data_IF_972934850129
#
_entry.id   IF_972934850129
#
_cell.length_a   1.000
_cell.length_b   1.000
_cell.length_c   1.000
_cell.angle_alpha   90.00
_cell.angle_beta   90.00
_cell.angle_gamma   90.00
#
_symmetry.space_group_name_H-M   'P 1'
#
loop_
_entity.id
_entity.type
_entity.pdbx_description
1 polymer ?
#
# COMPACT_ATOMS: atom_id res chain seq x y z
N UNK A 1 39.92 -51.44 26.93
CA UNK A 1 39.13 -52.05 26.44
C UNK A 1 37.85 -51.55 25.23
N UNK A 2 38.21 -51.58 24.36
CA UNK A 2 37.21 -50.58 22.84
C UNK A 2 36.69 -51.87 22.90
N UNK A 3 35.35 -50.87 22.10
CA UNK A 3 34.02 -52.13 21.88
C UNK A 3 34.15 -50.76 20.20
N UNK A 4 34.08 -51.43 19.41
CA UNK A 4 33.76 -50.70 18.12
C UNK A 4 32.31 -51.43 17.54
N UNK A 5 31.51 -50.90 17.22
CA UNK A 5 29.84 -50.89 16.83
C UNK A 5 30.70 -50.78 15.38
N UNK A 6 30.08 -51.54 14.26
CA UNK A 6 30.20 -51.51 13.04
C UNK A 6 28.42 -51.08 12.49
N UNK A 7 28.20 -50.26 11.82
CA UNK A 7 27.21 -50.28 10.90
C UNK A 7 27.34 -51.30 9.61
N UNK A 8 26.02 -51.78 8.79
CA UNK A 8 25.52 -52.48 7.95
C UNK A 8 25.18 -51.83 6.72
N UNK A 9 25.73 -51.45 5.79
CA UNK A 9 25.49 -51.06 4.44
C UNK A 9 24.68 -51.80 3.89
N UNK A 10 23.21 -50.97 3.48
CA UNK A 10 22.29 -51.83 2.46
C UNK A 10 21.90 -50.96 1.36
N UNK A 11 22.21 -50.89 0.51
CA UNK A 11 21.98 -50.63 -0.87
C UNK A 11 20.72 -51.28 -1.21
N UNK A 12 20.12 -50.42 -1.93
CA UNK A 12 19.35 -51.04 -2.68
C UNK A 12 18.45 -50.07 -3.85
N UNK A 13 18.79 -50.49 -5.26
CA UNK A 13 18.38 -49.93 -6.31
C UNK A 13 16.31 -50.42 -6.33
N UNK A 14 16.20 -49.25 -6.99
CA UNK A 14 14.61 -49.43 -7.55
C UNK A 14 14.57 -48.80 -8.47
N UNK A 15 14.76 -49.53 -9.91
CA UNK A 15 14.42 -49.56 -10.77
C UNK A 15 13.45 -49.32 -11.41
N UNK A 16 12.72 -47.98 -12.30
CA UNK A 16 11.38 -47.59 -12.68
C UNK A 16 10.67 -48.41 -14.07
N UNK A 17 9.24 -48.43 -14.02
CA UNK A 17 8.99 -49.10 -15.20
C UNK A 17 8.59 -48.03 -16.40
N UNK A 18 9.38 -48.19 -17.45
CA UNK A 18 9.08 -47.57 -18.87
C UNK A 18 7.46 -47.64 -18.90
N UNK A 19 7.14 -47.18 -19.34
CA UNK A 19 5.27 -47.17 -19.94
C UNK A 19 5.27 -46.62 -21.45
N UNK A 20 4.91 -47.58 -22.27
CA UNK A 20 4.94 -47.25 -23.74
C UNK A 20 3.88 -46.92 -23.88
N UNK A 21 3.65 -45.70 -24.72
CA UNK A 21 2.21 -45.18 -25.22
C UNK A 21 2.52 -45.19 -26.57
N UNK A 22 1.23 -45.54 -26.70
CA UNK A 22 0.56 -46.01 -28.40
C UNK A 22 0.49 -44.96 -29.00
N UNK A 23 1.13 -44.74 -30.27
CA UNK A 23 1.29 -43.40 -30.93
C UNK A 23 -1.11 -43.58 -31.35
N UNK A 24 -1.19 -42.81 -31.63
CA UNK A 24 -2.66 -42.32 -32.86
C UNK A 24 -2.80 -41.42 -33.68
N UNK A 25 -3.00 -42.05 -34.89
CA UNK A 25 -2.69 -41.55 -35.96
C UNK A 25 -4.03 -40.33 -36.36
N UNK A 26 -3.15 -39.01 -36.58
CA UNK A 26 -4.06 -37.82 -36.86
C UNK A 26 -4.21 -38.11 -38.70
N UNK A 27 -5.59 -37.96 -38.68
CA UNK A 27 -6.41 -37.79 -40.16
C UNK A 27 -6.47 -36.84 -40.51
N UNK A 28 -5.71 -36.03 -41.59
CA UNK A 28 -6.09 -35.08 -42.13
C UNK A 28 -7.23 -35.23 -43.41
N UNK A 29 -8.27 -34.16 -42.60
CA UNK A 29 -9.31 -33.87 -43.92
C UNK A 29 -9.17 -32.40 -44.56
N UNK A 30 -8.79 -32.87 -45.90
CA UNK A 30 -8.73 -31.58 -46.43
C UNK A 30 -10.34 -31.33 -47.02
N UNK A 31 -10.60 -29.84 -46.73
CA UNK A 31 -11.97 -29.70 -47.35
C UNK A 31 -12.10 -29.18 -47.93
N UNK A 32 -12.33 -28.58 -49.19
CA UNK A 32 -12.20 -28.05 -50.63
C UNK A 32 -12.95 -26.49 -50.22
N UNK A 33 -12.09 -25.43 -50.67
CA UNK A 33 -12.58 -24.34 -51.10
C UNK A 33 -14.07 -23.99 -52.94
N UNK A 34 -15.16 -23.79 -52.17
CA UNK A 34 -16.48 -23.63 -52.71
C UNK A 34 -16.18 -21.62 -52.29
N UNK A 35 -16.03 -21.21 -53.96
CA UNK A 35 -16.42 -20.01 -54.55
C UNK A 35 -17.75 -19.72 -54.31
N UNK A 36 -18.51 -18.54 -53.41
CA UNK A 36 -19.46 -17.93 -53.78
C UNK A 36 -19.66 -16.28 -53.46
N UNK A 37 -19.83 -15.66 -54.87
CA UNK A 37 -19.61 -14.13 -54.83
C UNK A 37 -20.74 -13.69 -54.29
N UNK A 38 -21.26 -13.12 -53.23
CA UNK A 38 -22.25 -12.23 -52.95
C UNK A 38 -22.17 -10.79 -52.84
N UNK A 39 -23.51 -10.20 -54.50
CA UNK A 39 -23.32 -8.91 -54.39
C UNK A 39 -23.82 -7.69 -53.66
N UNK A 40 -22.74 -6.96 -52.90
CA UNK A 40 -22.96 -5.27 -52.43
C UNK A 40 -24.23 -5.27 -52.40
N UNK A 41 -24.82 -5.12 -52.08
CA UNK A 41 -26.15 -4.20 -52.76
C UNK A 41 -25.89 -2.90 -51.24
N UNK A 42 -25.80 -1.48 -52.02
CA UNK A 42 -25.31 -0.43 -51.49
C UNK A 42 -26.80 0.19 -51.02
N UNK A 43 -26.74 0.35 -49.33
CA UNK A 43 -27.99 0.98 -48.92
C UNK A 43 -28.01 2.09 -48.60
N UNK A 44 -27.64 3.17 -49.57
CA UNK A 44 -27.38 4.67 -48.38
C UNK A 44 -28.59 4.79 -47.71
N UNK A 45 -28.10 4.85 -46.50
CA UNK A 45 -29.26 5.80 -45.28
C UNK A 45 -28.93 6.80 -44.88
N UNK A 46 -30.03 7.77 -44.77
CA UNK A 46 -29.28 9.10 -44.85
C UNK A 46 -28.75 9.18 -43.28
N UNK A 47 -27.92 10.10 -42.87
CA UNK A 47 -27.08 10.87 -41.84
C UNK A 47 -28.69 11.70 -40.84
N UNK A 48 -29.07 10.64 -39.93
CA UNK A 48 -29.63 12.02 -39.33
C UNK A 48 -29.02 12.30 -38.13
N UNK A 49 -28.66 13.23 -38.38
CA UNK A 49 -28.02 13.95 -36.62
C UNK A 49 -28.59 13.72 -35.70
N UNK A 50 -28.74 13.37 -34.85
CA UNK A 50 -28.58 13.23 -33.61
C UNK A 50 -27.83 12.78 -32.76
N UNK A 51 -26.88 14.46 -32.19
CA UNK A 51 -26.35 14.59 -31.31
C UNK A 51 -26.70 13.64 -29.55
N UNK A 52 -27.02 12.50 -29.65
CA UNK A 52 -26.59 11.63 -28.33
C UNK A 52 -25.38 11.53 -27.67
N UNK A 53 -24.33 12.15 -28.09
CA UNK A 53 -23.16 12.37 -27.15
C UNK A 53 -23.03 12.48 -25.85
N UNK A 54 -23.91 12.31 -25.32
CA UNK A 54 -23.78 11.99 -23.73
C UNK A 54 -22.38 10.64 -23.60
N UNK A 55 -21.19 11.58 -24.23
CA UNK A 55 -19.66 10.98 -23.59
C UNK A 55 -19.30 10.96 -22.22
N UNK A 56 -19.57 9.58 -21.86
CA UNK A 56 -18.85 9.50 -20.83
C UNK A 56 -17.46 9.74 -20.63
N UNK A 57 -17.23 10.93 -20.37
CA UNK A 57 -15.98 11.48 -20.31
C UNK A 57 -14.92 10.36 -19.86
N UNK A 58 -14.01 10.43 -20.11
CA UNK A 58 -12.66 9.49 -19.26
C UNK A 58 -12.81 9.56 -18.17
N UNK A 59 -12.85 8.35 -17.35
CA UNK A 59 -12.38 8.40 -16.30
C UNK A 59 -11.34 8.74 -15.67
N UNK A 60 -11.57 9.38 -14.52
CA UNK A 60 -10.00 10.20 -13.86
C UNK A 60 -9.44 9.15 -13.29
N UNK A 61 -8.07 8.53 -13.31
CA UNK A 61 -7.24 7.75 -12.69
C UNK A 61 -6.52 8.41 -11.63
N UNK A 62 -6.99 8.05 -10.52
CA UNK A 62 -5.95 8.42 -9.58
C UNK A 62 -5.65 6.71 -8.54
N UNK A 63 -4.24 6.64 -8.13
CA UNK A 63 -3.72 5.31 -7.81
C UNK A 63 -2.19 5.41 -6.76
N UNK A 64 -2.21 4.74 -5.80
CA UNK A 64 -1.11 5.03 -4.72
C UNK A 64 -1.12 4.85 -3.51
N UNK A 65 -0.90 5.69 -2.93
CA UNK A 65 -1.11 5.63 -1.41
C UNK A 65 -2.45 4.67 -0.55
N UNK A 66 -2.35 3.69 0.19
CA UNK A 66 -3.37 3.00 1.01
C UNK A 66 -3.80 3.84 2.38
N UNK A 67 -3.17 5.45 2.10
CA UNK A 67 -3.61 5.94 3.15
C UNK A 67 -4.45 6.63 2.63
N UNK A 68 -4.36 7.54 1.73
CA UNK A 68 -4.98 8.52 0.90
C UNK A 68 -6.17 8.13 0.23
N UNK A 69 -5.80 6.72 -0.30
CA UNK A 69 -7.03 6.85 -1.55
C UNK A 69 -8.18 6.01 -0.30
N UNK A 70 -8.38 5.88 1.16
CA UNK A 70 -9.80 5.71 0.99
C UNK A 70 -10.47 7.19 1.32
N UNK A 71 -9.73 8.15 1.41
CA UNK A 71 -10.20 9.90 1.58
C UNK A 71 -10.77 10.33 -0.16
N UNK A 72 -10.10 10.07 -1.13
CA UNK A 72 -10.18 9.86 -2.55
C UNK A 72 -11.30 8.98 -2.94
N UNK A 73 -11.55 7.90 -2.42
CA UNK A 73 -12.98 7.28 -2.69
C UNK A 73 -13.91 7.99 -2.43
N UNK A 74 -14.04 8.55 -1.24
CA UNK A 74 -15.05 9.02 -0.47
C UNK A 74 -15.80 10.32 -1.20
N UNK A 75 -14.37 10.98 -1.71
CA UNK A 75 -14.66 12.34 -2.30
C UNK A 75 -15.13 11.78 -3.80
N UNK A 76 -14.45 10.97 -4.21
CA UNK A 76 -15.03 10.57 -5.98
C UNK A 76 -16.93 9.79 -5.90
N UNK A 77 -17.22 9.24 -4.24
CA UNK A 77 -18.30 8.86 -4.97
C UNK A 77 -19.24 9.94 -4.35
N UNK A 78 -18.98 10.97 -3.83
CA UNK A 78 -19.51 12.54 -3.59
C UNK A 78 -19.70 13.15 -4.82
N UNK A 79 -18.67 13.16 -5.62
CA UNK A 79 -18.91 13.59 -6.96
C UNK A 79 -19.36 13.13 -8.05
N UNK A 80 -19.50 11.59 -7.98
CA UNK A 80 -20.21 10.67 -8.74
C UNK A 80 -21.85 11.78 -8.60
N UNK A 81 -22.37 11.94 -7.84
CA UNK A 81 -23.39 12.96 -8.02
C UNK A 81 -23.57 14.01 -9.22
N UNK A 82 -22.61 14.55 -9.34
CA UNK A 82 -22.14 15.65 -10.29
C UNK A 82 -21.98 15.15 -11.61
N UNK A 83 -22.09 13.50 -11.77
CA UNK A 83 -21.32 13.31 -13.39
C UNK A 83 -19.67 13.26 -13.38
N UNK A 84 -19.27 13.15 -12.16
CA UNK A 84 -17.30 12.66 -12.40
C UNK A 84 -17.57 11.09 -11.91
N UNK A 85 -16.45 10.36 -13.14
CA UNK A 85 -16.28 9.24 -12.73
C UNK A 85 -14.54 8.98 -12.72
N UNK A 86 -14.26 8.29 -11.42
CA UNK A 86 -13.28 8.69 -10.74
C UNK A 86 -12.61 7.03 -10.46
N UNK A 87 -11.67 6.63 -11.08
CA UNK A 87 -11.29 5.34 -10.24
C UNK A 87 -10.00 5.44 -9.51
N UNK A 88 -9.98 4.57 -8.27
CA UNK A 88 -9.17 5.05 -6.98
C UNK A 88 -8.79 3.72 -7.08
N UNK A 89 -7.27 3.51 -7.17
CA UNK A 89 -6.52 2.26 -6.85
C UNK A 89 -4.86 2.29 -6.16
N UNK A 90 -4.19 1.21 -5.87
CA UNK A 90 -3.81 1.64 -4.25
C UNK A 90 -2.25 0.91 -4.93
N UNK A 91 -2.03 0.11 -6.01
CA UNK A 91 -1.28 -0.88 -6.45
C UNK A 91 0.04 -0.26 -6.61
N UNK A 92 0.78 -0.98 -5.84
CA UNK A 92 2.69 -0.25 -5.50
C UNK A 92 2.88 0.86 -4.52
N UNK A 93 1.16 1.36 -4.02
CA UNK A 93 1.62 2.07 -3.15
C UNK A 93 2.04 3.56 -3.06
N UNK A 94 2.54 4.36 -2.71
CA UNK A 94 3.22 5.58 -2.77
C UNK A 94 4.04 5.97 -4.10
N UNK A 95 5.42 4.58 -4.07
CA UNK A 95 5.91 4.83 -5.08
C UNK A 95 5.53 4.30 -6.44
N UNK A 96 4.64 3.25 -6.54
CA UNK A 96 3.58 2.72 -7.26
C UNK A 96 3.04 3.95 -8.15
N UNK A 97 2.52 4.98 -7.67
CA UNK A 97 1.19 5.98 -8.11
C UNK A 97 2.26 7.09 -8.65
N UNK A 98 2.94 7.24 -7.80
CA UNK A 98 4.64 8.11 -8.18
C UNK A 98 4.88 7.59 -9.91
N UNK A 99 5.41 6.62 -9.31
CA UNK A 99 5.79 5.95 -11.04
C UNK A 99 4.87 5.68 -11.94
N UNK A 100 3.77 5.14 -11.98
CA UNK A 100 2.64 5.11 -13.03
C UNK A 100 2.48 6.72 -13.38
N UNK A 101 2.63 7.74 -12.66
CA UNK A 101 2.38 9.30 -12.63
C UNK A 101 3.71 9.70 -13.61
N UNK A 102 4.10 9.25 -13.46
CA UNK A 102 6.16 9.64 -14.06
C UNK A 102 5.42 8.75 -15.74
N UNK A 103 4.97 7.90 -16.01
CA UNK A 103 4.75 7.07 -16.75
C UNK A 103 3.60 7.71 -17.67
N UNK A 104 2.88 8.37 -17.30
CA UNK A 104 1.42 8.93 -17.74
C UNK A 104 0.38 8.13 -18.11
N UNK A 105 0.41 6.65 -16.98
CA UNK A 105 -0.41 5.83 -16.99
C UNK A 105 -1.99 6.47 -15.91
N UNK A 106 -1.63 7.59 -15.01
CA UNK A 106 -2.55 7.64 -14.50
C UNK A 106 -3.02 9.35 -14.67
N UNK A 107 -3.96 10.03 -13.86
CA UNK A 107 -3.89 11.57 -13.64
C UNK A 107 -3.24 12.13 -12.15
N UNK A 108 -3.56 11.65 -11.19
CA UNK A 108 -3.11 11.78 -10.01
C UNK A 108 -2.24 10.86 -9.41
N UNK A 109 -1.17 10.85 -8.82
CA UNK A 109 -0.97 9.94 -8.33
C UNK A 109 -1.00 10.52 -6.84
N UNK A 110 -1.41 9.74 -5.56
CA UNK A 110 -1.64 9.46 -4.32
C UNK A 110 -0.58 9.04 -3.37
N UNK A 111 -0.09 9.86 -2.28
CA UNK A 111 1.02 9.78 -2.21
C UNK A 111 1.44 10.43 -0.19
N UNK A 112 1.71 9.57 0.58
CA UNK A 112 2.06 9.48 2.03
C UNK A 112 3.25 9.79 1.95
N UNK A 113 4.07 10.20 0.83
CA UNK A 113 5.51 10.84 1.25
C UNK A 113 5.59 11.77 0.60
N UNK A 114 6.57 13.11 0.38
CA UNK A 114 7.19 13.28 -0.46
C UNK A 114 7.62 13.14 -2.00
N UNK A 115 7.93 13.53 -2.96
CA UNK A 115 8.81 13.69 -4.31
C UNK A 115 9.66 13.35 -3.84
N UNK A 116 10.57 12.34 -3.87
CA UNK A 116 12.26 12.10 -3.43
C UNK A 116 12.50 12.53 -5.02
N UNK A 117 14.23 12.77 -4.88
CA UNK A 117 15.20 13.35 -5.95
C UNK A 117 14.64 11.98 -6.81
N UNK A 118 15.48 10.75 -6.68
CA UNK A 118 15.40 9.58 -6.82
C UNK A 118 13.81 9.18 -8.32
N UNK A 119 12.32 9.81 -7.83
CA UNK A 119 11.67 10.07 -8.23
C UNK A 119 11.25 10.88 -9.62
N UNK A 120 11.70 12.05 -9.67
CA UNK A 120 12.37 13.05 -10.31
C UNK A 120 13.36 12.36 -11.40
N UNK A 121 14.37 12.20 -11.10
CA UNK A 121 15.32 11.42 -11.85
C UNK A 121 14.98 10.00 -12.65
N UNK A 122 13.85 9.74 -12.38
CA UNK A 122 13.08 8.31 -12.61
C UNK A 122 12.72 8.64 -14.51
N UNK A 123 11.78 9.99 -14.05
CA UNK A 123 10.74 10.57 -14.42
C UNK A 123 11.01 12.14 -15.12
N UNK A 124 11.95 12.17 -15.56
CA UNK A 124 12.63 13.33 -15.76
C UNK A 124 11.71 14.96 -16.94
N UNK A 125 10.35 14.07 -17.18
CA UNK A 125 9.89 15.15 -18.21
C UNK A 125 8.62 15.25 -17.43
N UNK A 126 8.53 14.80 -16.01
CA UNK A 126 7.21 14.97 -15.18
C UNK A 126 7.27 16.23 -14.15
N UNK A 127 6.63 16.89 -14.32
CA UNK A 127 6.38 18.34 -13.75
C UNK A 127 5.37 17.91 -12.44
N UNK A 128 6.29 17.20 -11.44
CA UNK A 128 5.33 16.92 -10.65
C UNK A 128 4.76 18.02 -9.67
N UNK A 129 3.60 18.07 -9.43
CA UNK A 129 3.08 19.35 -8.35
C UNK A 129 2.45 18.88 -7.44
N UNK A 130 2.93 18.85 -6.40
CA UNK A 130 2.23 17.98 -4.99
C UNK A 130 1.26 19.00 -4.32
N UNK A 131 0.03 18.55 -4.23
CA UNK A 131 -0.77 19.16 -3.57
C UNK A 131 -1.27 18.73 -2.39
N UNK A 132 -0.71 19.17 -0.72
CA UNK A 132 -1.02 18.76 0.58
C UNK A 132 -2.50 18.86 0.94
N UNK A 133 -3.12 17.64 0.75
CA UNK A 133 -4.57 17.56 1.59
C UNK A 133 -4.61 17.52 2.93
N UNK A 134 -3.63 17.17 3.90
CA UNK A 134 -3.72 16.51 4.92
C UNK A 134 -2.44 15.90 6.11
N UNK A 135 -2.20 15.39 6.85
CA UNK A 135 -1.30 14.77 7.74
C UNK A 135 -2.00 13.84 8.15
N UNK A 136 -1.04 12.41 8.23
CA UNK A 136 -1.15 11.09 9.13
C UNK A 136 -0.36 11.18 10.11
N UNK A 137 -0.39 10.74 11.25
CA UNK A 137 0.26 9.76 12.03
C UNK A 137 0.50 8.37 11.89
N UNK A 138 2.20 7.75 11.64
CA UNK A 138 1.95 6.47 11.28
C UNK A 138 2.55 5.84 12.73
N UNK A 139 2.02 4.83 13.51
CA UNK A 139 1.90 3.80 14.73
C UNK A 139 2.81 2.97 14.70
N UNK A 140 3.63 2.84 15.56
CA UNK A 140 4.04 1.17 16.11
C UNK A 140 2.77 0.49 16.77
N UNK A 141 2.21 0.01 15.90
CA UNK A 141 1.14 -1.03 16.47
C UNK A 141 1.26 -2.23 16.61
N UNK A 142 0.76 -2.67 17.63
CA UNK A 142 1.43 -4.18 18.29
C UNK A 142 -0.46 -4.40 18.71
N UNK A 143 -0.57 -5.88 18.92
CA UNK A 143 -1.54 -6.79 19.56
C UNK A 143 -1.86 -6.34 20.70
N UNK A 144 -3.09 -6.03 20.85
CA UNK A 144 -3.66 -5.42 22.15
C UNK A 144 -3.28 -6.60 23.18
N UNK A 145 -3.59 -7.80 23.52
CA UNK A 145 -2.61 -8.72 24.13
C UNK A 145 -1.22 -8.19 25.00
N UNK A 146 -0.27 -7.59 24.54
CA UNK A 146 0.90 -7.24 24.13
C UNK A 146 1.18 -6.06 25.29
N UNK A 147 -0.36 -5.18 24.45
CA UNK A 147 -1.00 -3.77 25.43
C UNK A 147 -1.17 -3.86 26.60
N UNK A 148 -2.27 -4.69 26.47
CA UNK A 148 -2.73 -4.83 28.12
C UNK A 148 -1.63 -5.94 29.25
N UNK A 149 -0.52 -6.88 28.92
CA UNK A 149 0.51 -6.86 29.81
C UNK A 149 1.70 -5.68 29.95
N UNK A 150 1.09 -4.57 29.36
CA UNK A 150 1.94 -3.32 29.74
C UNK A 150 2.84 -2.83 29.09
N UNK A 151 3.08 -3.09 27.62
CA UNK A 151 4.03 -2.71 26.75
C UNK A 151 2.65 -1.65 26.35
N UNK A 152 2.81 -0.23 26.93
CA UNK A 152 2.42 1.18 26.48
C UNK A 152 3.45 2.15 25.71
N UNK A 153 4.28 1.97 25.72
CA UNK A 153 5.45 2.82 25.74
C UNK A 153 6.77 2.23 25.34
N UNK A 154 7.73 2.54 23.67
CA UNK A 154 8.47 2.21 23.20
C UNK A 154 9.39 3.01 22.68
N UNK A 155 11.28 3.17 23.53
CA UNK A 155 11.71 3.79 23.03
C UNK A 155 12.35 3.85 21.27
N UNK A 156 12.97 4.44 20.70
CA UNK A 156 13.36 4.09 19.40
C UNK A 156 14.40 3.24 19.24
N UNK A 157 15.58 3.20 20.39
CA UNK A 157 16.26 1.70 19.94
C UNK A 157 15.76 0.45 20.45
N UNK A 158 14.22 1.07 21.29
CA UNK A 158 13.87 -0.79 21.25
C UNK A 158 12.44 -1.11 19.75
N UNK A 159 12.07 -0.33 19.36
CA UNK A 159 11.47 -0.10 18.01
C UNK A 159 12.93 -0.65 16.92
N UNK A 160 13.57 -0.10 16.96
CA UNK A 160 14.69 -0.02 15.94
C UNK A 160 15.04 -1.73 16.66
N UNK A 161 15.58 -2.33 17.38
CA UNK A 161 15.76 -3.60 18.31
C UNK A 161 14.42 -4.83 17.57
N UNK A 162 13.53 -4.17 17.90
CA UNK A 162 12.13 -5.35 17.15
C UNK A 162 12.35 -5.25 15.65
N UNK A 163 12.60 -4.21 14.79
CA UNK A 163 12.00 -4.18 13.57
C UNK A 163 13.74 -5.00 12.48
N UNK A 164 15.01 -4.53 13.93
CA UNK A 164 16.11 -5.76 13.25
C UNK A 164 16.39 -6.79 13.33
N UNK A 165 15.24 -7.16 14.22
CA UNK A 165 14.95 -8.85 14.72
C UNK A 165 16.07 -9.07 16.18
N UNK A 166 16.59 -8.19 16.81
CA UNK A 166 17.80 -8.02 17.96
C UNK A 166 17.04 -8.50 19.64
N UNK A 167 15.83 -7.67 19.42
CA UNK A 167 14.35 -7.41 20.18
C UNK A 167 13.60 -9.05 19.51
N UNK A 168 13.81 -10.15 20.44
CA UNK A 168 12.47 -11.62 19.36
C UNK A 168 11.50 -12.11 20.67
N UNK A 169 11.76 -11.49 21.91
CA UNK A 169 10.72 -11.69 22.48
C UNK A 169 10.34 -9.97 23.42
N UNK A 170 8.80 -10.05 23.54
CA UNK A 170 8.12 -9.06 24.44
C UNK A 170 8.50 -8.73 25.73
N UNK A 171 8.96 -9.81 26.38
CA UNK A 171 9.55 -9.40 28.13
C UNK A 171 11.11 -8.96 27.83
N UNK A 172 11.33 -8.66 26.76
CA UNK A 172 12.85 -8.27 26.51
C UNK A 172 12.97 -6.35 27.13
N UNK A 173 11.15 -5.63 27.06
CA UNK A 173 10.48 -4.39 26.84
C UNK A 173 9.70 -4.51 27.61
N UNK A 174 9.60 -5.36 29.04
CA UNK A 174 8.51 -5.56 29.49
C UNK A 174 7.28 -5.91 29.54
N UNK A 175 7.15 -6.47 28.29
CA UNK A 175 5.76 -7.23 28.02
C UNK A 175 6.06 -8.27 28.91
N UNK A 176 4.74 -9.23 27.65
CA UNK A 176 4.54 -10.81 28.80
C UNK A 176 5.69 -12.07 27.94
N UNK A 177 5.78 -12.94 28.48
CA UNK A 177 7.18 -14.04 27.92
C UNK A 177 6.15 -14.69 26.66
N UNK A 178 6.40 -14.15 25.23
CA UNK A 178 5.58 -13.93 24.62
C UNK A 178 6.66 -13.76 22.90
N UNK A 179 6.63 -14.91 21.86
CA UNK A 179 7.70 -14.31 20.87
C UNK A 179 7.38 -13.07 19.89
N UNK A 180 8.01 -11.86 19.59
CA UNK A 180 7.45 -11.16 18.66
C UNK A 180 7.63 -11.63 17.63
N UNK A 181 6.48 -11.09 16.65
CA UNK A 181 6.27 -10.99 15.29
C UNK A 181 6.24 -9.93 14.59
N UNK A 182 7.05 -9.44 13.61
CA UNK A 182 7.36 -8.56 12.98
C UNK A 182 6.37 -8.10 11.50
N UNK A 183 5.71 -7.41 11.35
CA UNK A 183 5.08 -6.98 10.00
C UNK A 183 6.02 -6.26 9.36
N UNK A 184 6.77 -5.41 8.78
CA UNK A 184 7.55 -4.51 8.11
C UNK A 184 6.54 -4.70 6.94
N UNK A 185 6.78 -3.07 6.30
CA UNK A 185 6.41 -2.38 4.82
C UNK A 185 7.25 -2.89 3.69
N UNK A 186 6.39 -3.32 2.94
CA UNK A 186 7.42 -3.38 1.10
C UNK A 186 8.19 -2.08 1.02
N UNK A 187 9.63 -2.28 0.16
CA UNK A 187 10.18 -1.06 -0.20
C UNK A 187 8.71 0.05 -0.60
N UNK A 188 9.25 1.23 -0.62
CA UNK A 188 8.55 2.19 -1.44
C UNK A 188 6.91 2.60 -1.07
N UNK A 189 6.81 2.46 -0.10
CA UNK A 189 5.26 2.47 1.17
C UNK A 189 6.00 4.17 1.65
N UNK A 190 4.93 4.89 1.63
CA UNK A 190 5.11 5.62 2.56
C UNK A 190 5.28 5.43 4.38
N UNK A 191 4.83 4.24 4.91
CA UNK A 191 4.47 4.14 5.95
C UNK A 191 6.07 3.23 6.16
N UNK A 192 6.69 2.97 4.97
CA UNK A 192 7.99 2.12 5.23
C UNK A 192 9.22 3.81 5.37
N UNK A 193 8.80 4.47 4.79
CA UNK A 193 9.61 5.70 4.36
C UNK A 193 10.02 6.45 5.79
N UNK A 194 8.62 6.53 6.39
CA UNK A 194 8.23 6.77 7.50
C UNK A 194 8.82 6.41 8.74
N UNK A 195 8.56 5.27 8.91
CA UNK A 195 9.71 4.28 9.65
C UNK A 195 11.35 4.29 9.57
N UNK A 196 11.40 4.39 8.27
CA UNK A 196 12.88 4.15 8.23
C UNK A 196 13.82 5.26 8.35
N UNK A 197 13.00 6.50 8.23
CA UNK A 197 13.23 7.77 8.57
C UNK A 197 13.28 7.97 10.17
N UNK A 198 12.67 7.65 10.88
CA UNK A 198 12.55 7.35 12.73
C UNK A 198 13.72 6.70 13.10
N UNK A 199 13.85 5.59 12.47
CA UNK A 199 14.99 4.97 12.87
C UNK A 199 16.50 5.04 12.53
N UNK A 200 16.27 5.29 11.32
CA UNK A 200 17.88 5.05 10.72
C UNK A 200 18.32 6.62 10.30
N UNK A 201 17.21 7.80 10.47
CA UNK A 201 18.02 9.37 10.56
C UNK A 201 18.23 9.68 8.99
N UNK A 202 17.88 9.05 8.23
CA UNK A 202 18.31 8.90 6.38
C UNK A 202 19.46 8.04 6.01
N UNK A 203 20.03 7.45 7.27
CA UNK A 203 21.07 6.15 6.48
C UNK A 203 20.06 5.02 5.53
N UNK A 204 20.61 4.16 5.37
CA UNK A 204 19.88 3.05 4.89
C UNK A 204 19.82 2.11 5.65
N UNK A 205 18.79 1.44 5.71
CA UNK A 205 17.94 0.27 6.53
C UNK A 205 18.64 -0.90 6.21
N UNK A 206 19.47 -1.33 7.23
CA UNK A 206 20.10 -3.26 7.22
C UNK A 206 18.96 -4.09 6.51
N UNK A 207 19.33 -4.95 5.65
CA UNK A 207 18.57 -6.05 4.98
C UNK A 207 17.45 -6.42 6.16
N UNK A 208 16.72 -6.84 6.00
CA UNK A 208 15.39 -7.71 6.74
C UNK A 208 16.07 -8.76 7.08
N UNK A 209 15.91 -9.05 8.78
CA UNK A 209 16.37 -10.30 9.63
C UNK A 209 15.81 -11.70 8.78
N UNK A 210 16.80 -12.63 8.54
CA UNK A 210 16.29 -13.84 8.46
C UNK A 210 15.31 -14.55 9.70
N UNK A 211 14.48 -14.36 9.65
CA UNK A 211 13.16 -14.99 10.99
C UNK A 211 12.09 -15.53 10.50
N UNK A 212 11.60 -16.55 10.77
CA UNK A 212 9.94 -16.99 10.60
C UNK A 212 9.35 -15.50 11.46
N UNK A 213 9.71 -14.95 12.29
CA UNK A 213 9.02 -14.21 12.91
C UNK A 213 8.90 -12.96 11.96
N UNK A 214 9.36 -12.77 11.05
CA UNK A 214 9.17 -11.60 10.20
C UNK A 214 8.57 -11.58 8.82
N UNK A 215 7.98 -10.73 8.19
CA UNK A 215 7.07 -10.92 7.29
C UNK A 215 7.13 -9.48 6.52
N UNK A 216 6.92 -9.29 5.07
CA UNK A 216 6.85 -8.24 4.72
C UNK A 216 5.02 -8.17 3.97
N UNK A 217 4.76 -7.28 4.16
CA UNK A 217 3.38 -6.67 4.28
C UNK A 217 3.31 -5.13 2.86
N UNK A 218 2.07 -5.27 2.59
CA UNK A 218 1.70 -4.26 1.17
C UNK A 218 0.98 -3.34 2.22
N UNK A 219 0.12 -3.13 2.11
CA UNK A 219 -1.14 -2.35 1.63
C UNK A 219 -1.52 -2.06 3.46
N UNK A 220 -2.48 -1.19 4.08
CA UNK A 220 -3.00 -0.40 5.22
C UNK A 220 -3.67 -2.07 5.72
N UNK A 221 -4.66 -1.84 4.97
CA UNK A 221 -5.44 -2.99 5.41
C UNK A 221 -5.04 -4.16 5.80
N UNK A 222 -4.10 -4.78 4.56
CA UNK A 222 -3.49 -6.06 5.08
C UNK A 222 -2.69 -6.49 6.75
N UNK A 223 -1.96 -5.14 6.47
CA UNK A 223 -1.13 -4.82 7.99
C UNK A 223 -1.88 -5.50 8.78
N UNK A 224 -2.96 -4.31 8.84
CA UNK A 224 -4.22 -4.25 10.19
C UNK A 224 -4.18 -5.69 10.38
N UNK A 225 -4.99 -6.36 9.60
CA UNK A 225 -5.41 -7.53 9.15
C UNK A 225 -4.58 -8.70 10.23
N UNK A 226 -3.05 -8.51 9.61
CA UNK A 226 -2.17 -9.74 9.95
C UNK A 226 -1.88 -9.25 11.64
N UNK A 227 -2.00 -8.24 12.12
CA UNK A 227 -1.49 -7.90 13.46
C UNK A 227 -2.45 -8.13 14.32
N UNK A 228 -3.95 -8.12 14.01
CA UNK A 228 -5.08 -8.13 14.39
C UNK A 228 -5.00 -9.63 14.57
N UNK A 229 -4.83 -10.80 13.76
CA UNK A 229 -4.51 -12.26 14.10
C UNK A 229 -3.07 -12.55 14.25
N UNK A 230 -2.53 -12.20 14.41
CA UNK A 230 -0.84 -12.78 15.19
C UNK A 230 -0.69 -12.48 16.82
N UNK A 231 -0.68 -13.61 17.83
CA UNK A 231 -0.50 -12.93 18.80
C UNK A 231 1.10 -12.44 18.84
N UNK A 232 1.35 -11.54 19.66
CA UNK A 232 3.04 -10.70 19.85
C UNK A 232 3.14 -9.82 18.88
N UNK A 233 2.14 -9.80 17.52
CA UNK A 233 2.44 -8.86 16.14
C UNK A 233 3.02 -7.24 16.82
N UNK A 234 3.83 -6.83 15.75
CA UNK A 234 3.96 -5.10 15.75
C UNK A 234 4.02 -5.09 14.10
N UNK A 235 3.87 -4.54 13.93
CA UNK A 235 3.63 -3.13 12.63
C UNK A 235 4.01 -1.33 12.51
N UNK A 236 4.66 -0.96 11.55
CA UNK A 236 4.23 0.37 10.96
C UNK A 236 3.11 0.27 10.88
N UNK A 237 2.32 1.60 10.79
CA UNK A 237 1.08 1.17 9.84
C UNK A 237 0.24 2.70 10.32
N UNK A 238 -0.34 3.41 9.48
CA UNK A 238 -1.50 4.93 10.08
C UNK A 238 -1.94 4.24 10.83
N UNK A 239 -2.10 5.20 11.67
CA UNK A 239 -3.23 5.24 13.20
C UNK A 239 -4.55 4.99 13.11
N UNK A 240 -4.67 6.28 11.64
CA UNK A 240 -6.54 6.38 11.50
C UNK A 240 -6.83 4.65 10.88
N UNK A 241 -6.22 3.34 10.28
CA UNK A 241 -6.67 2.41 10.38
C UNK A 241 -6.57 1.24 11.65
N UNK A 242 -6.64 2.28 12.63
CA UNK A 242 -6.43 1.28 14.58
C UNK A 242 -7.33 2.03 14.92
N UNK A 243 -8.25 2.98 14.85
CA UNK A 243 -9.61 3.81 15.38
C UNK A 243 -10.46 2.80 15.23
N UNK A 244 -10.91 2.52 16.68
CA UNK A 244 -12.22 1.55 16.72
C UNK A 244 -11.77 0.41 16.81
N UNK A 245 -10.43 0.30 16.57
CA UNK A 245 -10.19 -1.55 16.56
C UNK A 245 -9.44 -2.41 18.35
N UNK A 246 -10.77 -2.94 18.64
CA UNK A 246 -10.36 -3.73 19.88
C UNK A 246 -8.98 -4.97 20.03
N UNK A 247 -8.89 -5.13 18.91
CA UNK A 247 -7.49 -6.29 18.85
C UNK A 247 -5.77 -5.29 18.83
N UNK A 248 -6.03 -3.74 18.59
CA UNK A 248 -4.78 -3.38 18.11
C UNK A 248 -4.67 -2.57 19.30
N UNK A 249 -3.41 -1.82 19.64
CA UNK A 249 -2.85 -0.94 19.87
C UNK A 249 -1.99 0.12 19.71
N UNK A 250 -1.61 1.54 19.65
CA UNK A 250 -0.83 2.27 19.73
C UNK A 250 -0.25 2.19 20.63
N UNK A 251 1.20 2.32 20.53
CA UNK A 251 2.33 2.80 21.65
C UNK A 251 2.67 4.36 21.27
N UNK A 252 3.41 4.95 22.33
CA UNK A 252 3.59 5.88 22.90
C UNK A 252 4.91 5.79 21.98
N UNK A 253 5.97 6.80 21.51
CA UNK A 253 7.08 6.61 21.16
C UNK A 253 8.38 7.73 22.39
N UNK A 254 9.09 7.25 22.85
CA UNK A 254 9.77 7.89 23.73
C UNK A 254 8.91 8.93 24.30
N UNK A 255 7.36 8.11 25.38
CA UNK A 255 6.11 8.59 25.90
C UNK A 255 5.72 9.83 25.07
N UNK A 256 5.92 10.14 24.12
CA UNK A 256 5.04 11.14 22.79
C UNK A 256 3.79 10.27 22.44
N UNK A 257 2.70 10.51 22.20
CA UNK A 257 1.69 9.70 21.57
C UNK A 257 1.44 10.46 20.57
N UNK A 258 1.00 9.16 19.82
CA UNK A 258 0.54 9.93 18.57
C UNK A 258 -0.73 10.66 18.20
N UNK A 259 -0.78 11.33 19.17
CA UNK A 259 -2.15 12.50 18.91
C UNK A 259 -1.98 13.63 18.30
N UNK A 260 -3.20 13.96 17.33
CA UNK A 260 -3.46 15.03 16.71
C UNK A 260 -3.09 16.46 17.08
N UNK A 261 -2.70 16.75 18.57
CA UNK A 261 -1.88 17.99 19.18
C UNK A 261 -0.35 17.57 18.97
N UNK A 262 0.07 16.74 18.70
CA UNK A 262 1.69 16.27 18.80
C UNK A 262 2.14 16.11 17.35
N UNK A 263 1.11 15.40 16.72
CA UNK A 263 1.76 15.54 15.28
C UNK A 263 1.21 16.67 14.52
N UNK A 264 0.54 17.72 15.14
CA UNK A 264 0.12 19.15 14.22
C UNK A 264 1.31 20.01 14.33
N UNK A 265 1.69 19.91 15.68
CA UNK A 265 3.22 20.40 16.64
C UNK A 265 4.47 19.96 15.98
N UNK A 266 4.51 18.82 15.61
CA UNK A 266 5.76 18.36 15.32
C UNK A 266 7.01 17.69 15.90
N UNK A 267 5.72 17.35 17.06
CA UNK A 267 6.57 16.39 18.18
C UNK A 267 6.73 14.93 18.31
N UNK A 268 5.50 14.49 17.65
CA UNK A 268 5.43 13.26 17.37
C UNK A 268 6.35 12.44 16.31
N UNK A 269 6.95 12.23 16.06
CA UNK A 269 8.13 12.06 15.34
C UNK A 269 7.86 11.52 14.14
N UNK A 270 6.99 10.47 14.36
CA UNK A 270 6.46 9.71 12.66
C UNK A 270 5.41 10.31 12.47
N UNK A 271 5.18 11.70 11.86
CA UNK A 271 4.23 12.63 11.67
C UNK A 271 4.29 12.61 9.85
N UNK A 272 3.93 12.56 8.68
CA UNK A 272 3.67 12.32 7.33
C UNK A 272 2.97 13.50 6.46
N UNK A 273 2.55 14.37 5.62
CA UNK A 273 1.85 14.88 5.01
C UNK A 273 1.24 13.78 3.70
N UNK A 274 0.07 14.07 3.25
CA UNK A 274 -0.83 13.50 2.76
C UNK A 274 -0.86 14.23 1.63
N UNK A 275 -0.29 13.98 0.56
CA UNK A 275 -0.22 14.57 -0.96
C UNK A 275 -1.55 13.79 -2.47
N UNK A 276 -1.73 15.03 -2.63
CA UNK A 276 -2.39 14.43 -4.25
C UNK A 276 -1.36 14.67 -5.31
N UNK A 277 -0.85 14.25 -6.44
CA UNK A 277 -0.21 14.94 -7.30
C UNK A 277 0.06 14.51 -9.01
N UNK A 278 0.22 15.62 -9.22
CA UNK A 278 0.02 15.87 -10.52
C UNK A 278 0.63 16.12 -11.65
N UNK A 279 0.63 15.59 -13.06
CA UNK A 279 2.24 16.04 -13.74
C UNK A 279 1.34 17.57 -14.70
N UNK A 280 2.05 18.43 -13.80
CA UNK A 280 1.79 19.89 -14.16
C UNK A 280 0.65 20.42 -13.41
N UNK A 281 0.02 21.64 -13.26
CA UNK A 281 -0.81 22.60 -12.63
C UNK A 281 -1.99 21.68 -12.73
N UNK A 282 -2.97 21.13 -11.48
CA UNK A 282 -3.95 20.40 -11.86
C UNK A 282 -5.21 21.19 -12.83
N UNK A 283 -5.77 20.29 -13.64
CA UNK A 283 -6.66 21.09 -14.74
C UNK A 283 -7.83 20.20 -15.08
N UNK A 284 -9.13 20.29 -15.00
CA UNK A 284 -10.62 19.95 -15.48
C UNK A 284 -11.14 19.46 -14.40
N UNK A 285 -10.91 17.69 -14.75
CA UNK A 285 -11.61 16.67 -13.52
C UNK A 285 -10.92 16.39 -12.05
N UNK A 286 -8.94 16.45 -12.47
CA UNK A 286 -7.91 16.48 -11.34
C UNK A 286 -8.52 17.61 -10.64
N UNK A 287 -8.59 18.96 -10.82
CA UNK A 287 -8.86 20.18 -10.44
C UNK A 287 -9.98 20.34 -9.10
N UNK A 288 -11.08 19.53 -10.09
CA UNK A 288 -12.16 19.70 -9.68
C UNK A 288 -12.28 18.35 -8.04
N UNK A 289 -11.64 17.58 -8.18
CA UNK A 289 -10.90 16.61 -7.22
C UNK A 289 -10.86 17.11 -5.94
N UNK A 290 -9.47 17.48 -6.44
CA UNK A 290 -8.55 18.25 -5.58
C UNK A 290 -9.21 19.39 -5.08
N UNK A 291 -9.73 20.41 -5.47
CA UNK A 291 -10.59 21.21 -4.51
C UNK A 291 -11.62 21.16 -3.76
N UNK A 292 -12.91 19.72 -4.15
CA UNK A 292 -13.12 19.08 -3.33
C UNK A 292 -12.51 19.00 -2.24
N UNK A 293 -11.92 17.93 -2.29
CA UNK A 293 -11.14 17.57 -0.67
C UNK A 293 -10.51 18.97 -0.06
N UNK A 294 -10.15 19.95 -0.52
CA UNK A 294 -9.48 21.08 -0.27
C UNK A 294 -10.61 22.14 0.65
N UNK A 295 -11.89 21.58 0.13
CA UNK A 295 -13.03 22.43 0.46
C UNK A 295 -13.88 21.69 2.15
N UNK A 296 -14.17 22.72 2.61
CA UNK A 296 -15.28 22.98 3.38
C UNK A 296 -16.19 21.53 3.95
N UNK A 297 -16.33 20.74 2.40
CA UNK A 297 -17.03 19.52 2.24
C UNK A 297 -16.08 18.15 2.53
N UNK A 298 -14.93 18.37 1.92
CA UNK A 298 -13.88 17.24 1.71
C UNK A 298 -12.78 17.14 2.61
N UNK A 299 -12.67 18.33 3.74
CA UNK A 299 -11.84 18.20 4.65
C UNK A 299 -12.38 17.32 5.99
N UNK A 300 -13.72 17.17 5.80
CA UNK A 300 -14.06 16.44 7.04
C UNK A 300 -14.04 14.73 6.77
N UNK A 301 -13.73 14.71 5.47
CA UNK A 301 -13.26 13.32 5.43
C UNK A 301 -12.11 12.55 5.20
N UNK A 302 -11.18 13.58 5.85
CA UNK A 302 -9.98 13.51 6.21
C UNK A 302 -9.94 12.66 8.09
N UNK A 303 -10.56 13.64 8.50
CA UNK A 303 -11.02 13.41 10.62
C UNK A 303 -11.64 11.81 10.16
N UNK A 304 -12.61 12.00 8.85
CA UNK A 304 -13.65 10.22 9.50
C UNK A 304 -12.29 9.47 9.35
N UNK A 305 -11.46 9.19 8.69
CA UNK A 305 -10.43 8.17 8.49
C UNK A 305 -9.37 8.90 9.75
N UNK A 306 -9.48 9.43 10.42
CA UNK A 306 -8.31 9.59 11.59
C UNK A 306 -7.35 10.18 11.18
N UNK A 307 -7.28 11.52 10.21
CA UNK A 307 -5.74 12.16 9.64
C UNK A 307 -6.52 13.83 10.28
N UNK A 308 -5.12 14.31 9.98
CA UNK A 308 -5.26 15.69 10.00
C UNK A 308 -5.82 16.58 9.07
N UNK A 309 -6.42 17.56 9.27
CA UNK A 309 -6.76 18.53 8.17
C UNK A 309 -5.90 19.81 7.94
N UNK A 310 -5.99 19.98 6.93
CA UNK A 310 -5.23 21.08 6.95
C UNK A 310 -5.24 22.27 7.75
N UNK A 311 -6.11 22.56 8.14
CA UNK A 311 -6.69 23.38 9.30
C UNK A 311 -6.19 23.18 10.58
N UNK A 312 -6.08 22.22 11.34
CA UNK A 312 -5.36 21.35 12.60
C UNK A 312 -3.74 21.47 12.42
N UNK A 313 -3.21 21.33 10.88
CA UNK A 313 -1.68 21.68 10.86
C UNK A 313 -1.06 23.26 10.42
N UNK A 314 -2.27 23.76 10.94
CA UNK A 314 -1.35 25.38 10.77
C UNK A 314 -1.40 25.91 9.26
N UNK A 315 -2.35 24.89 8.09
CA UNK A 315 -1.80 25.67 7.13
C UNK A 315 -3.78 25.99 6.30
#
# INVERSE_FOLDING_TARGET
>A
MSRTIELPSKSQDLTAPHVVGKGVAHRRRLISLASGAVLIASLATACADGDANGGAGKALQASGSTTVAPVVADAAEALKAQGMNITVATQGGSAGGISQLGAGQIDIALSSKPIAEEDRAASPKTDYVETQVGADAVGVIISKQVADAGVKNLTADQVKGLFEGKITNWKEVGGPDLPVFVYDKEPGRGTREVLDKYLYHGEKPPPPPESNNFAIVGGNLETRNKVESTPGAVAPLSTGFVEGRDKLAVVTLDGIPASPENVATGKYPMSRPLYMVTNGQPKDSAKKLIDYILSGKGQPLLTQHGYLTLKQIGK
#
